data_IF_782418434784
#
_entry.id   IF_782418434784
#
_cell.length_a   1.000
_cell.length_b   1.000
_cell.length_c   1.000
_cell.angle_alpha   90.00
_cell.angle_beta   90.00
_cell.angle_gamma   90.00
#
_symmetry.space_group_name_H-M   'P 1'
#
loop_
_entity.id
_entity.type
_entity.pdbx_description
1 polymer ?
#
# COMPACT_ATOMS: atom_id res chain seq x y z
N UNK A 1 5.77 17.90 2.18
CA UNK A 1 4.12 17.88 2.33
C UNK A 1 3.78 18.05 3.60
N UNK A 2 4.48 16.44 4.31
CA UNK A 2 4.09 16.76 5.66
C UNK A 2 4.28 17.79 6.87
N UNK A 3 5.25 18.47 6.55
CA UNK A 3 5.79 19.72 7.38
C UNK A 3 4.40 20.98 6.81
N UNK A 4 4.35 20.97 5.38
CA UNK A 4 3.35 21.94 5.08
C UNK A 4 2.18 21.93 5.97
N UNK A 5 1.42 20.53 6.15
CA UNK A 5 0.69 20.34 6.44
C UNK A 5 0.20 20.49 7.95
N UNK A 6 1.28 20.33 8.76
CA UNK A 6 1.66 20.91 9.82
C UNK A 6 1.68 22.04 10.28
N UNK A 7 2.11 22.99 9.55
CA UNK A 7 2.05 24.08 9.97
C UNK A 7 1.21 24.78 10.14
N UNK A 8 -0.05 24.28 8.95
CA UNK A 8 -1.46 24.74 9.34
C UNK A 8 -2.27 24.74 10.65
N UNK A 9 -1.97 23.71 11.88
CA UNK A 9 -2.42 23.57 12.89
C UNK A 9 -3.45 23.02 13.05
N UNK A 10 -4.24 22.52 11.97
CA UNK A 10 -5.16 21.73 12.01
C UNK A 10 -5.08 20.10 11.49
N UNK A 11 -5.76 19.15 12.32
CA UNK A 11 -5.75 17.89 12.43
C UNK A 11 -6.23 17.64 11.14
N UNK A 12 -5.21 17.14 10.23
CA UNK A 12 -4.78 16.18 9.20
C UNK A 12 -4.84 14.98 8.77
N UNK A 13 -5.46 14.12 8.15
CA UNK A 13 -5.00 12.62 7.69
C UNK A 13 -4.37 12.55 6.46
N UNK A 14 -3.46 12.53 6.82
CA UNK A 14 -2.28 12.23 5.52
C UNK A 14 -1.91 10.98 5.19
N UNK A 15 -2.54 10.60 3.71
CA UNK A 15 -2.67 9.66 3.15
C UNK A 15 -2.02 9.75 1.89
N UNK A 16 -1.21 8.73 1.88
CA UNK A 16 0.55 9.07 1.25
C UNK A 16 0.05 7.86 -0.04
N UNK A 17 0.15 8.39 -1.35
CA UNK A 17 0.03 7.84 -2.81
C UNK A 17 1.25 7.82 -3.51
N UNK A 18 2.14 6.90 -3.25
CA UNK A 18 3.53 6.75 -3.67
C UNK A 18 3.35 5.25 -4.41
N UNK A 19 2.93 4.01 -4.34
CA UNK A 19 2.56 3.06 -4.66
C UNK A 19 3.40 1.60 -4.62
N UNK A 20 4.01 2.51 -3.30
CA UNK A 20 5.64 1.52 -2.96
C UNK A 20 6.67 1.95 -2.79
N UNK A 21 6.83 2.98 -4.35
CA UNK A 21 8.04 2.83 -4.51
C UNK A 21 8.90 3.43 -3.13
N UNK A 22 10.24 3.38 -3.42
CA UNK A 22 11.31 3.99 -2.33
C UNK A 22 11.16 3.15 -0.99
N UNK A 23 9.71 1.94 -0.54
CA UNK A 23 9.59 1.09 0.46
C UNK A 23 9.00 2.43 1.52
N UNK A 24 8.12 2.84 1.24
CA UNK A 24 6.93 3.76 2.12
C UNK A 24 7.34 3.31 3.40
N UNK A 25 7.01 1.30 3.62
CA UNK A 25 6.77 0.98 4.98
C UNK A 25 8.05 1.46 6.10
N UNK A 26 9.10 1.49 5.39
CA UNK A 26 10.20 1.76 6.59
C UNK A 26 10.69 3.22 6.64
N UNK A 27 9.80 4.30 6.29
CA UNK A 27 9.68 5.63 6.78
C UNK A 27 9.02 6.22 7.07
N UNK A 28 7.49 6.18 6.14
CA UNK A 28 6.21 6.69 6.17
C UNK A 28 5.62 6.95 7.52
N UNK A 29 5.98 6.09 8.22
CA UNK A 29 5.27 5.93 9.66
C UNK A 29 5.60 7.34 10.07
N UNK A 30 6.67 8.16 10.31
CA UNK A 30 7.19 9.45 10.66
C UNK A 30 6.37 10.47 10.33
N UNK A 31 5.99 10.50 9.10
CA UNK A 31 5.56 11.51 8.26
C UNK A 31 3.54 11.58 7.15
N UNK A 32 3.26 10.36 7.69
CA UNK A 32 1.75 10.07 7.39
C UNK A 32 1.26 9.35 8.12
N UNK A 33 -0.46 9.12 7.52
CA UNK A 33 -0.90 8.27 8.62
C UNK A 33 -1.40 6.76 7.71
N UNK A 34 -1.02 6.81 6.42
CA UNK A 34 -1.34 5.59 6.08
C UNK A 34 -0.42 5.90 4.47
N UNK A 35 0.06 4.61 3.74
CA UNK A 35 0.53 4.85 2.82
C UNK A 35 0.22 3.34 1.82
N UNK A 36 0.59 4.00 0.50
CA UNK A 36 0.06 2.95 -1.17
C UNK A 36 1.43 1.68 -0.72
N UNK A 37 1.20 0.90 -0.55
CA UNK A 37 2.01 -0.09 -0.78
C UNK A 37 2.19 -0.59 -2.49
N UNK A 38 1.58 -0.80 -2.90
CA UNK A 38 0.95 -0.95 -4.24
C UNK A 38 0.90 0.25 -5.19
N UNK A 39 0.93 -0.50 -6.47
CA UNK A 39 -0.18 0.17 -7.50
C UNK A 39 -1.83 0.10 -7.51
N UNK A 40 -2.31 -0.01 -8.52
CA UNK A 40 -4.24 0.25 -8.04
C UNK A 40 -4.39 -1.29 -8.67
N UNK A 41 -5.26 -1.75 -7.29
CA UNK A 41 -6.05 -3.25 -7.27
C UNK A 41 -6.98 -2.92 -9.09
N UNK A 42 -7.16 -3.85 -9.64
CA UNK A 42 -8.11 -4.27 -10.61
C UNK A 42 -9.02 -5.46 -10.48
N UNK A 43 -9.89 -5.61 -11.48
CA UNK A 43 -11.24 -6.25 -10.89
C UNK A 43 -10.67 -7.37 -11.11
N UNK A 44 -9.94 -8.48 -10.39
CA UNK A 44 -9.08 -10.11 -10.69
C UNK A 44 -8.95 -10.25 -9.51
N UNK A 45 -9.39 -11.21 -8.75
CA UNK A 45 -9.11 -11.57 -7.78
C UNK A 45 -7.70 -12.22 -7.24
N UNK A 46 -7.37 -13.09 -8.32
CA UNK A 46 -5.87 -13.78 -8.33
C UNK A 46 -5.76 -14.07 -9.83
N UNK A 47 -4.42 -13.76 -9.86
CA UNK A 47 -4.03 -13.79 -10.87
C UNK A 47 -2.39 -13.20 -10.95
N UNK A 48 -1.43 -14.02 -11.47
CA UNK A 48 0.34 -13.03 -11.95
C UNK A 48 -0.11 -11.97 -12.72
N UNK A 49 0.76 -10.48 -12.22
CA UNK A 49 0.96 -9.80 -13.43
C UNK A 49 1.95 -9.32 -13.77
N UNK A 50 2.90 -9.28 -14.31
CA UNK A 50 4.42 -8.78 -14.29
C UNK A 50 4.40 -7.31 -13.90
N UNK A 51 2.82 -6.62 -14.15
CA UNK A 51 3.37 -4.97 -13.40
C UNK A 51 2.93 -4.84 -12.27
N UNK A 52 2.68 -6.24 -11.50
CA UNK A 52 2.62 -6.46 -10.19
C UNK A 52 3.37 -7.01 -9.22
N UNK A 53 4.71 -7.34 -9.51
CA UNK A 53 5.80 -8.91 -9.12
C UNK A 53 5.61 -8.84 -7.65
N UNK A 54 5.35 -9.56 -7.39
CA UNK A 54 5.62 -10.08 -5.29
C UNK A 54 5.47 -11.47 -5.52
N UNK A 55 6.21 -12.26 -5.98
CA UNK A 55 6.94 -13.96 -5.91
C UNK A 55 8.44 -14.07 -5.40
N UNK A 56 8.15 -14.15 -3.95
CA UNK A 56 9.41 -14.87 -3.74
C UNK A 56 9.83 -15.94 -4.69
N UNK A 57 9.79 -17.05 -4.64
CA UNK A 57 9.98 -18.25 -5.46
C UNK A 57 10.22 -18.15 -6.58
N UNK A 58 10.19 -16.85 -7.49
CA UNK A 58 11.03 -16.73 -8.69
C UNK A 58 12.16 -15.15 -8.33
N UNK A 59 12.52 -14.98 -6.86
CA UNK A 59 13.66 -14.71 -6.81
C UNK A 59 12.75 -12.43 -7.25
N UNK A 60 11.85 -12.49 -7.65
CA UNK A 60 11.25 -11.26 -7.56
C UNK A 60 11.28 -10.26 -6.33
N UNK A 61 11.77 -9.04 -6.39
CA UNK A 61 11.64 -8.07 -5.60
C UNK A 61 10.24 -8.07 -4.84
N UNK A 62 9.58 -7.83 -3.72
CA UNK A 62 8.62 -7.56 -3.54
C UNK A 62 8.49 -5.69 -3.27
N UNK A 63 9.35 -5.29 -3.10
CA UNK A 63 9.53 -3.78 -3.04
C UNK A 63 9.96 -3.00 -4.27
N UNK A 64 9.33 -4.04 -5.39
CA UNK A 64 9.12 -3.22 -6.52
C UNK A 64 7.60 -2.59 -6.34
N UNK A 65 7.36 -1.29 -7.58
CA UNK A 65 5.94 -1.00 -7.51
C UNK A 65 4.86 -1.83 -8.64
N UNK A 66 4.12 -2.15 -8.28
CA UNK A 66 2.91 -3.06 -9.00
C UNK A 66 1.84 -2.03 -9.57
N UNK A 67 1.87 -1.88 -10.70
CA UNK A 67 1.08 -0.99 -11.28
C UNK A 67 -0.51 -0.84 -11.15
N UNK A 68 -0.74 -2.61 -11.58
CA UNK A 68 -1.96 -2.90 -11.80
C UNK A 68 -1.68 -4.65 -10.90
N UNK A 69 -2.20 -4.83 -9.72
CA UNK A 69 -2.36 -5.11 -8.93
C UNK A 69 -3.96 -6.26 -8.65
N UNK A 70 -3.45 -7.39 -8.94
CA UNK A 70 -5.37 -8.38 -8.50
C UNK A 70 -5.02 -8.07 -6.61
N UNK A 71 -6.26 -8.78 -6.23
CA UNK A 71 -6.31 -8.87 -5.19
C UNK A 71 -5.79 -9.69 -4.24
N UNK A 72 -5.36 -10.95 -4.65
CA UNK A 72 -4.22 -11.40 -3.84
C UNK A 72 -2.78 -11.22 -3.63
N UNK A 73 -2.22 -10.65 -5.10
CA UNK A 73 -0.38 -10.13 -5.32
C UNK A 73 -0.41 -8.86 -4.00
N UNK A 74 -1.64 -8.14 -3.75
CA UNK A 74 -2.16 -6.95 -2.23
C UNK A 74 -1.82 -7.88 -1.29
N UNK A 75 -2.74 -8.26 -1.50
CA UNK A 75 -3.08 -9.38 0.06
C UNK A 75 -1.03 -10.13 0.30
N UNK A 76 -0.55 -10.36 -0.80
CA UNK A 76 0.43 -11.06 -0.43
C UNK A 76 1.76 -10.14 -0.15
N UNK A 77 1.60 -8.99 -1.02
CA UNK A 77 2.49 -7.81 -1.03
C UNK A 77 2.24 -7.19 0.71
N UNK A 78 1.35 -6.85 1.17
CA UNK A 78 0.84 -6.68 2.69
C UNK A 78 1.45 -7.66 3.44
N UNK A 79 1.16 -8.93 3.24
CA UNK A 79 1.86 -9.52 4.59
C UNK A 79 3.38 -9.80 4.77
N UNK A 80 4.07 -8.97 3.96
CA UNK A 80 5.65 -9.27 3.98
C UNK A 80 5.63 -7.90 4.86
N UNK A 81 4.68 -7.03 5.08
CA UNK A 81 4.95 -5.34 6.13
C UNK A 81 4.36 -5.41 6.90
N UNK A 82 3.58 -6.12 7.48
CA UNK A 82 2.53 -6.58 8.70
C UNK A 82 3.20 -5.87 10.11
N UNK A 83 4.38 -5.78 9.84
CA UNK A 83 5.00 -5.51 11.36
C UNK A 83 5.44 -3.69 11.49
N UNK A 84 5.33 -3.49 10.06
CA UNK A 84 5.49 -1.86 9.97
C UNK A 84 4.23 -0.97 10.40
N UNK A 85 3.40 -1.20 9.72
CA UNK A 85 2.30 -0.03 10.52
C UNK A 85 2.30 -0.35 12.25
N UNK A 86 2.31 1.27 12.48
CA UNK A 86 2.18 1.68 14.12
C UNK A 86 0.58 2.09 14.26
N UNK A 87 0.30 2.54 15.57
CA UNK A 87 -0.76 3.06 15.87
C UNK A 87 -0.72 4.79 15.37
N UNK A 88 -2.20 4.42 14.60
CA UNK A 88 -1.79 5.90 14.06
C UNK A 88 -1.45 5.92 12.37
N UNK A 89 -0.44 4.95 12.02
CA UNK A 89 -0.07 4.69 10.56
C UNK A 89 0.38 3.68 10.14
N UNK A 90 -0.77 3.47 8.81
CA UNK A 90 -1.03 2.12 8.35
C UNK A 90 -0.43 1.83 7.06
N UNK A 91 -0.48 0.81 6.61
CA UNK A 91 -0.52 -0.15 4.96
C UNK A 91 -1.86 0.03 4.39
N UNK A 92 -1.59 1.00 3.22
CA UNK A 92 -3.04 1.48 2.99
C UNK A 92 -3.14 -0.05 1.56
N UNK A 93 -3.79 -0.53 1.35
CA UNK A 93 -3.95 -2.13 0.70
C UNK A 93 -5.12 -1.49 -1.08
N UNK A 94 -5.22 -0.12 -1.16
CA UNK A 94 -5.99 0.71 -1.80
C UNK A 94 -7.68 0.11 -2.16
N UNK A 95 -8.25 -0.05 -3.28
CA UNK A 95 -9.72 -0.23 -3.07
C UNK A 95 -9.93 -1.37 -2.41
N UNK A 96 -9.44 -2.39 -1.84
CA UNK A 96 -9.97 -3.31 -1.15
C UNK A 96 -11.07 -3.50 -0.59
N UNK A 97 -11.41 -2.04 0.03
CA UNK A 97 -12.21 -2.09 0.91
C UNK A 97 -14.07 -2.14 -0.11
N UNK A 98 -13.85 -1.35 -1.10
CA UNK A 98 -14.74 -1.48 -2.15
C UNK A 98 -15.58 -3.31 -2.91
N UNK A 99 -14.33 -3.92 -2.97
CA UNK A 99 -14.73 -5.26 -2.77
C UNK A 99 -15.60 -5.85 -1.56
N UNK A 100 -15.12 -5.54 -0.64
CA UNK A 100 -15.73 -6.09 0.99
C UNK A 100 -17.53 -5.64 1.29
N UNK A 101 -17.45 -4.44 0.42
CA UNK A 101 -18.61 -3.65 0.80
C UNK A 101 -19.51 -4.45 -0.67
N UNK A 102 -19.52 -4.72 -1.23
CA UNK A 102 -19.99 -4.91 -2.72
C UNK A 102 -20.91 -6.67 -2.12
N UNK A 103 -20.23 -7.44 -1.17
CA UNK A 103 -20.83 -8.33 -0.84
C UNK A 103 -21.71 -7.85 0.33
N UNK A 104 -22.04 -7.26 1.06
CA UNK A 104 -22.93 -6.74 2.25
C UNK A 104 -23.74 -5.43 1.65
#
# INVERSE_FOLDING_TARGET
>A
MATALNATGRPILYSMCNWGEDGPWNWAQTIANSWRITGDVYDTFDKYDDACPCEEEQGIDCKLPGFRCSVMNVVNKVAKFVDKPIVGAWNDMDLLRGYLFSFF
#
